data_IF_558880904909
#
_entry.id   IF_558880904909
#
_cell.length_a   1.000
_cell.length_b   1.000
_cell.length_c   1.000
_cell.angle_alpha   90.00
_cell.angle_beta   90.00
_cell.angle_gamma   90.00
#
_symmetry.space_group_name_H-M   'P 1'
#
loop_
_entity.id
_entity.type
_entity.pdbx_description
1 polymer ?
#
# COMPACT_ATOMS: atom_id res chain seq x y z
N UNK A 1 2.90 -12.70 27.44
CA UNK A 1 2.29 -12.10 26.05
C UNK A 1 3.02 -10.87 25.93
N UNK A 2 3.89 -10.27 25.10
CA UNK A 2 3.99 -8.69 24.74
C UNK A 2 3.33 -7.88 24.11
N UNK A 3 3.01 -6.61 24.36
CA UNK A 3 2.02 -5.67 23.84
C UNK A 3 3.27 -4.27 23.07
N UNK A 4 2.79 -3.67 22.42
CA UNK A 4 3.42 -2.93 21.42
C UNK A 4 2.21 -1.69 22.19
N UNK A 5 2.75 -0.05 22.23
CA UNK A 5 2.56 1.11 22.36
C UNK A 5 2.75 1.43 20.96
N UNK A 6 1.51 1.51 19.95
CA UNK A 6 1.94 2.10 18.91
C UNK A 6 0.88 3.61 18.42
N UNK A 7 1.71 4.58 17.53
CA UNK A 7 0.89 5.68 17.15
C UNK A 7 0.86 5.01 15.35
N UNK A 8 -0.66 5.58 15.84
CA UNK A 8 -1.15 5.10 13.91
C UNK A 8 -1.06 6.40 12.86
N UNK A 9 -0.80 5.80 11.87
CA UNK A 9 -0.37 6.83 11.13
C UNK A 9 -1.98 7.26 10.09
N UNK A 10 -2.71 8.13 11.51
CA UNK A 10 -3.93 8.92 11.56
C UNK A 10 -3.82 10.13 11.65
N UNK A 11 -3.41 11.12 11.30
CA UNK A 11 -3.33 12.80 11.92
C UNK A 11 -4.55 13.51 12.15
N UNK A 12 -5.02 12.62 13.15
CA UNK A 12 -6.60 13.46 13.82
C UNK A 12 -6.19 13.67 15.30
N UNK A 13 -6.72 14.60 16.12
CA UNK A 13 -6.94 15.11 17.38
C UNK A 13 -7.28 13.46 18.49
N UNK A 14 -7.92 12.82 17.98
CA UNK A 14 -8.14 11.80 18.55
C UNK A 14 -7.58 10.63 18.62
N UNK A 15 -6.71 10.66 17.72
CA UNK A 15 -5.43 9.32 17.00
C UNK A 15 -3.83 9.86 17.72
N UNK A 16 -4.19 10.79 18.20
CA UNK A 16 -2.61 11.52 18.71
C UNK A 16 -2.18 10.82 19.96
N UNK A 17 -2.19 9.42 19.89
CA UNK A 17 -2.00 8.41 21.48
C UNK A 17 -1.76 7.49 20.93
N UNK A 18 -0.97 6.57 21.81
CA UNK A 18 -0.53 5.17 21.60
C UNK A 18 -1.74 4.40 21.73
N UNK A 19 -1.77 3.52 20.90
CA UNK A 19 -2.76 2.57 21.25
C UNK A 19 -1.77 1.19 21.48
N UNK A 20 -2.29 0.03 22.16
CA UNK A 20 -1.68 -1.17 22.44
C UNK A 20 -2.36 -2.33 21.43
N UNK A 21 -1.60 -3.02 20.82
CA UNK A 21 -1.51 -4.44 20.24
C UNK A 21 -0.86 -5.17 20.57
N UNK A 22 -0.75 -6.77 20.62
CA UNK A 22 -0.41 -7.97 20.65
C UNK A 22 0.84 -7.82 20.18
N UNK A 23 1.91 -8.38 20.31
CA UNK A 23 3.09 -9.03 19.63
C UNK A 23 3.15 -10.17 18.83
N UNK A 24 3.08 -10.68 17.76
CA UNK A 24 2.88 -12.14 17.59
C UNK A 24 3.89 -12.98 17.96
N UNK A 25 3.72 -13.71 18.27
CA UNK A 25 5.14 -14.97 19.02
C UNK A 25 6.47 -14.86 18.12
N UNK A 26 6.24 -14.53 17.13
CA UNK A 26 7.57 -15.04 15.92
C UNK A 26 8.34 -13.96 16.01
N UNK A 27 7.74 -12.37 16.45
CA UNK A 27 8.25 -11.11 16.68
C UNK A 27 8.97 -10.76 17.66
N UNK A 28 8.47 -11.16 19.03
CA UNK A 28 8.33 -11.07 20.24
C UNK A 28 10.16 -10.43 20.48
N UNK A 29 10.69 -11.35 20.14
CA UNK A 29 12.49 -11.12 20.43
C UNK A 29 13.31 -10.41 19.20
N UNK A 30 12.26 -9.38 17.82
CA UNK A 30 12.59 -8.98 16.80
C UNK A 30 12.21 -7.63 16.81
N UNK A 31 10.78 -7.22 17.43
CA UNK A 31 10.19 -5.88 17.68
C UNK A 31 10.94 -4.64 18.08
N UNK A 32 11.55 -3.90 17.78
CA UNK A 32 11.84 -2.61 19.02
C UNK A 32 11.31 -1.37 18.84
N UNK A 33 11.44 -0.60 19.90
CA UNK A 33 10.66 0.44 19.66
C UNK A 33 11.44 1.18 18.57
N UNK A 34 10.58 2.08 17.99
CA UNK A 34 11.27 3.24 16.50
C UNK A 34 10.91 2.14 14.98
N UNK A 35 10.27 1.02 15.12
CA UNK A 35 9.43 0.14 14.21
C UNK A 35 8.89 0.81 13.40
N UNK A 36 8.55 0.48 12.41
CA UNK A 36 7.46 0.41 11.57
C UNK A 36 6.59 -0.78 11.42
N UNK A 37 5.10 -0.74 11.73
CA UNK A 37 4.50 -2.06 11.57
C UNK A 37 3.20 -1.74 10.63
N UNK A 38 2.51 -2.29 10.49
CA UNK A 38 1.01 -2.49 9.99
C UNK A 38 0.14 -3.41 10.61
N UNK A 39 -0.79 -2.29 11.20
CA UNK A 39 -1.79 -2.49 12.32
C UNK A 39 -3.61 -2.41 11.67
N UNK A 40 -4.27 -3.48 12.01
CA UNK A 40 -5.73 -3.08 11.79
C UNK A 40 -6.35 -1.79 13.19
N UNK A 41 -6.76 -1.34 12.33
CA UNK A 41 -7.39 0.08 13.10
C UNK A 41 -8.49 0.29 12.37
N UNK A 42 -9.11 0.73 13.40
CA UNK A 42 -11.19 0.70 13.59
C UNK A 42 -11.95 -0.23 13.06
N UNK A 43 -13.29 0.36 13.26
CA UNK A 43 -14.12 -1.09 12.93
C UNK A 43 -13.93 -1.36 11.91
N UNK A 44 -13.30 -1.47 10.82
CA UNK A 44 -13.42 -2.22 9.39
C UNK A 44 -11.96 -3.06 9.11
N UNK A 45 -11.35 -2.55 10.78
CA UNK A 45 -9.77 -3.81 10.49
C UNK A 45 -9.19 -3.06 9.53
N UNK A 46 -9.21 -2.10 8.85
CA UNK A 46 -8.15 -1.33 7.73
C UNK A 46 -6.84 -1.45 8.50
N UNK A 47 -5.76 -1.83 7.26
CA UNK A 47 -4.35 -1.73 7.28
C UNK A 47 -3.81 -0.82 7.33
N UNK A 48 -3.01 -0.24 8.15
CA UNK A 48 -2.57 1.36 8.39
C UNK A 48 -1.33 0.75 8.97
N UNK A 49 -0.62 1.57 8.75
CA UNK A 49 1.31 1.85 9.39
C UNK A 49 0.92 2.25 10.82
N UNK A 50 1.72 2.34 11.12
CA UNK A 50 2.04 2.69 12.89
C UNK A 50 3.89 2.43 13.13
N UNK A 51 3.78 3.11 14.00
CA UNK A 51 5.25 3.54 14.57
C UNK A 51 5.28 2.97 16.32
N UNK A 52 6.16 1.90 16.60
CA UNK A 52 6.37 1.27 18.28
C UNK A 52 6.76 2.53 18.71
N UNK A 53 6.25 2.65 20.06
CA UNK A 53 6.88 3.84 20.41
C UNK A 53 7.26 3.21 22.30
N UNK A 54 6.71 1.99 22.40
CA UNK A 54 7.23 1.06 23.74
C UNK A 54 6.72 -0.23 23.51
N UNK A 55 6.85 -1.29 24.18
CA UNK A 55 7.20 -2.33 24.53
C UNK A 55 7.01 -3.13 26.19
N UNK A 56 5.88 -3.55 26.42
CA UNK A 56 5.65 -3.73 27.81
C UNK A 56 5.21 -5.66 27.85
N UNK A 57 5.74 -5.83 29.30
CA UNK A 57 5.03 -7.27 29.08
C UNK A 57 3.71 -7.13 30.08
N UNK A 58 2.78 -8.14 29.60
CA UNK A 58 1.55 -8.18 29.95
C UNK A 58 1.63 -8.72 31.58
N UNK A 59 2.96 -8.59 32.68
CA UNK A 59 2.68 -8.67 34.13
C UNK A 59 2.45 -7.26 34.39
N UNK A 60 2.93 -5.96 33.44
CA UNK A 60 3.05 -4.52 33.74
C UNK A 60 1.83 -3.69 33.35
N UNK A 61 0.48 -4.66 33.44
CA UNK A 61 -0.50 -3.97 32.73
C UNK A 61 -1.71 -4.65 33.04
N UNK A 62 -2.47 -3.65 33.87
CA UNK A 62 -3.81 -3.52 34.24
C UNK A 62 -5.16 -4.07 33.47
N UNK A 63 -4.66 -4.34 32.65
CA UNK A 63 -5.82 -4.98 31.26
C UNK A 63 -5.40 -6.00 31.41
N UNK A 64 -6.35 -7.21 31.40
CA UNK A 64 -7.05 -8.17 31.03
C UNK A 64 -8.27 -7.61 29.76
N UNK A 65 -7.35 -7.06 28.65
CA UNK A 65 -8.27 -6.80 27.37
C UNK A 65 -8.17 -7.93 26.63
N UNK A 66 -8.82 -9.06 26.31
CA UNK A 66 -8.90 -10.56 25.73
C UNK A 66 -9.24 -9.77 24.24
N UNK A 67 -9.48 -8.80 24.12
CA UNK A 67 -9.59 -8.18 22.78
C UNK A 67 -8.91 -7.06 21.81
N UNK A 68 -7.75 -7.38 22.34
CA UNK A 68 -6.58 -6.54 22.00
C UNK A 68 -6.25 -7.11 20.67
N UNK A 69 -6.36 -5.84 19.61
CA UNK A 69 -5.72 -6.35 17.80
C UNK A 69 -4.08 -7.30 18.22
N UNK A 70 -4.01 -7.74 16.69
CA UNK A 70 -2.94 -8.33 17.09
C UNK A 70 -1.53 -7.13 15.46
N UNK A 71 -0.61 -7.02 16.00
CA UNK A 71 0.31 -6.15 14.67
C UNK A 71 0.13 -7.32 13.65
N UNK A 72 -0.15 -6.97 12.52
CA UNK A 72 -0.02 -7.18 11.16
C UNK A 72 1.08 -7.83 10.20
N UNK A 73 2.15 -6.91 9.99
CA UNK A 73 3.52 -6.69 9.85
C UNK A 73 4.35 -5.68 10.62
N UNK A 74 5.70 -6.54 10.53
CA UNK A 74 6.58 -5.57 10.99
C UNK A 74 7.67 -5.30 9.52
N UNK A 75 7.50 -3.97 9.39
CA UNK A 75 7.86 -3.26 8.44
C UNK A 75 9.38 -3.11 8.06
N UNK A 76 10.32 -3.12 9.22
CA UNK A 76 11.64 -2.52 9.81
C UNK A 76 12.67 -4.02 9.95
N UNK A 77 13.61 -4.05 9.56
CA UNK A 77 14.68 -4.90 10.03
C UNK A 77 15.51 -4.39 11.31
N UNK A 78 15.31 -3.41 11.74
CA UNK A 78 15.96 -2.72 12.57
C UNK A 78 15.40 -0.87 12.83
N UNK A 79 15.21 -0.46 13.95
CA UNK A 79 14.80 1.20 14.38
C UNK A 79 14.90 2.08 13.43
N UNK A 80 14.17 2.40 12.71
CA UNK A 80 13.84 3.47 11.85
C UNK A 80 14.12 5.34 12.43
N UNK A 81 14.06 4.86 13.58
CA UNK A 81 13.66 6.36 14.18
C UNK A 81 14.34 5.54 16.04
N UNK A 82 14.97 6.63 16.10
CA UNK A 82 16.13 6.82 17.72
C UNK A 82 15.69 7.05 18.86
N UNK A 83 15.57 6.32 19.93
CA UNK A 83 14.79 6.88 21.21
C UNK A 83 15.08 8.53 20.87
N UNK A 84 16.13 9.09 21.18
CA UNK A 84 16.27 10.56 20.90
C UNK A 84 15.58 11.26 19.75
N UNK A 85 14.78 10.73 18.85
CA UNK A 85 14.13 11.10 17.65
C UNK A 85 12.65 11.05 18.20
N UNK A 86 11.96 10.00 18.92
CA UNK A 86 10.89 9.52 19.38
C UNK A 86 10.83 10.57 20.56
N UNK A 87 12.12 10.53 21.61
CA UNK A 87 11.87 11.65 23.03
C UNK A 87 12.09 13.22 22.08
N UNK A 88 12.64 13.73 20.52
CA UNK A 88 12.29 14.86 20.36
C UNK A 88 11.17 15.38 19.87
N UNK A 89 10.19 14.18 19.19
CA UNK A 89 8.81 14.76 18.66
C UNK A 89 7.97 14.62 19.53
N UNK A 90 8.29 14.03 20.78
CA UNK A 90 7.09 14.24 21.96
C UNK A 90 7.48 15.86 22.77
N UNK A 91 9.00 16.05 22.84
CA UNK A 91 9.22 17.61 23.18
C UNK A 91 8.50 18.63 22.06
N UNK A 92 8.84 18.55 20.55
CA UNK A 92 7.98 19.46 19.76
C UNK A 92 6.84 19.68 19.76
N UNK A 93 5.82 18.18 19.80
CA UNK A 93 4.73 18.09 19.93
C UNK A 93 3.83 19.13 20.90
N UNK A 94 5.11 19.32 22.33
CA UNK A 94 4.14 20.52 22.78
C UNK A 94 4.50 21.86 22.24
N UNK A 95 5.12 22.22 21.37
CA UNK A 95 5.78 23.06 21.32
C UNK A 95 5.23 23.73 19.72
N UNK A 96 4.76 22.80 18.92
CA UNK A 96 3.84 23.24 17.76
C UNK A 96 2.70 22.16 17.61
N UNK A 97 1.64 22.98 17.09
CA UNK A 97 0.55 22.48 16.84
C UNK A 97 0.62 21.44 15.39
N UNK A 98 1.34 20.33 16.09
CA UNK A 98 1.42 19.05 15.01
C UNK A 98 1.17 17.72 16.19
N UNK A 99 0.64 17.04 15.19
CA UNK A 99 0.00 15.86 15.44
C UNK A 99 1.85 15.06 15.82
N UNK A 100 1.90 14.45 16.56
CA UNK A 100 3.29 13.73 17.08
C UNK A 100 3.60 12.36 16.06
N UNK A 101 1.99 11.96 15.04
CA UNK A 101 2.67 11.01 13.85
C UNK A 101 3.77 11.99 12.80
N UNK A 102 2.28 12.77 12.59
CA UNK A 102 3.22 14.03 11.32
C UNK A 102 4.65 14.33 11.80
N UNK A 103 5.25 14.70 12.96
CA UNK A 103 6.55 15.27 13.43
C UNK A 103 7.28 14.10 12.99
N UNK A 104 7.14 12.82 13.86
CA UNK A 104 7.80 11.54 13.12
C UNK A 104 8.03 10.86 11.73
N UNK A 105 6.81 11.22 11.21
CA UNK A 105 7.05 11.12 9.70
C UNK A 105 8.16 11.97 8.90
N UNK A 106 7.95 13.22 9.07
CA UNK A 106 9.02 14.53 8.98
C UNK A 106 10.43 14.05 9.59
N UNK A 107 10.86 13.21 10.36
CA UNK A 107 12.18 12.78 10.79
C UNK A 107 12.08 11.27 9.60
N UNK A 108 11.43 10.53 8.90
CA UNK A 108 11.93 9.33 8.50
C UNK A 108 12.84 9.82 7.05
N UNK A 109 13.38 8.82 6.78
CA UNK A 109 13.95 9.01 5.29
C UNK A 109 12.86 9.25 4.00
N UNK A 110 12.70 9.51 3.35
CA UNK A 110 12.21 10.18 2.28
C UNK A 110 11.43 8.63 1.43
N UNK A 111 12.89 7.67 1.10
CA UNK A 111 12.04 6.61 0.69
C UNK A 111 11.46 5.74 1.43
N UNK A 112 11.43 5.60 2.53
CA UNK A 112 10.95 5.24 3.61
C UNK A 112 9.49 5.14 3.53
N UNK A 113 8.83 6.60 2.58
CA UNK A 113 7.67 7.05 2.62
C UNK A 113 7.17 6.44 1.23
N UNK A 114 7.91 5.67 0.53
CA UNK A 114 7.58 5.20 -0.75
C UNK A 114 7.55 3.63 -0.51
N UNK A 115 7.06 2.85 -1.66
CA UNK A 115 6.49 1.77 -1.52
C UNK A 115 8.39 0.92 -2.08
N UNK A 116 8.88 0.36 -1.48
CA UNK A 116 10.31 -0.85 -1.34
C UNK A 116 9.74 -1.81 -1.20
N UNK A 117 9.84 -2.74 -2.29
CA UNK A 117 10.27 -4.16 -1.69
C UNK A 117 11.43 -4.60 -0.75
N UNK A 118 11.55 -5.37 -0.18
CA UNK A 118 13.17 -5.84 0.63
C UNK A 118 13.38 -7.17 -0.21
N UNK A 119 14.41 -7.51 -0.61
CA UNK A 119 15.31 -8.53 -1.18
C UNK A 119 16.15 -9.14 -0.56
N UNK A 120 16.12 -10.41 -0.35
CA UNK A 120 17.48 -10.72 0.40
C UNK A 120 17.26 -12.14 -0.36
N UNK A 121 19.09 -11.69 -0.18
CA UNK A 121 20.40 -12.41 -0.69
C UNK A 121 20.95 -13.09 0.58
N UNK A 122 21.03 -14.42 -0.02
CA UNK A 122 21.76 -15.35 1.25
C UNK A 122 23.74 -15.06 0.55
N UNK A 123 23.95 -14.90 1.96
CA UNK A 123 25.60 -14.83 2.04
C UNK A 123 26.69 -16.14 2.24
N UNK A 124 27.83 -16.05 2.45
CA UNK A 124 28.51 -17.20 2.36
C UNK A 124 28.45 -17.59 3.50
N UNK A 125 28.52 -17.01 4.44
CA UNK A 125 28.12 -17.85 5.82
C UNK A 125 26.83 -18.12 6.24
N UNK A 126 26.09 -18.29 5.22
CA UNK A 126 24.48 -19.24 5.29
C UNK A 126 24.79 -20.44 5.34
N UNK A 127 24.12 -21.51 6.01
CA UNK A 127 24.70 -23.01 5.59
C UNK A 127 24.28 -23.68 3.90
N UNK A 128 24.37 -24.43 3.62
CA UNK A 128 23.91 -25.29 2.71
C UNK A 128 22.36 -25.90 2.86
N UNK A 129 22.12 -26.19 4.00
CA UNK A 129 20.95 -26.36 4.07
C UNK A 129 20.07 -25.80 4.37
N UNK A 130 20.48 -24.25 5.21
CA UNK A 130 19.61 -22.98 5.46
C UNK A 130 19.26 -22.41 3.63
N UNK A 131 19.99 -22.73 2.83
CA UNK A 131 19.71 -21.97 1.86
C UNK A 131 19.25 -22.64 0.72
N UNK A 132 19.30 -24.31 0.69
CA UNK A 132 18.37 -25.29 0.05
C UNK A 132 17.24 -25.12 0.41
N UNK A 133 16.94 -24.94 2.03
CA UNK A 133 15.25 -24.65 2.60
C UNK A 133 14.96 -23.37 2.41
N UNK A 134 15.58 -22.43 2.36
CA UNK A 134 15.18 -21.14 2.45
C UNK A 134 14.64 -20.65 1.27
N UNK A 135 15.78 -20.62 -0.03
CA UNK A 135 15.94 -20.06 -1.27
C UNK A 135 15.53 -21.55 -2.24
N UNK A 136 15.55 -22.12 -2.11
CA UNK A 136 15.52 -23.46 -3.42
C UNK A 136 16.58 -23.30 -4.36
N UNK A 137 15.96 -22.84 -5.05
CA UNK A 137 17.42 -22.80 -6.75
C UNK A 137 16.96 -21.15 -6.81
N UNK A 138 16.12 -20.50 -5.83
CA UNK A 138 15.92 -18.82 -6.34
C UNK A 138 17.69 -18.24 -6.04
N UNK A 139 17.53 -17.30 -6.20
CA UNK A 139 18.85 -16.64 -5.68
C UNK A 139 18.53 -15.29 -4.89
N UNK A 140 17.32 -15.01 -4.26
CA UNK A 140 16.55 -14.05 -4.11
C UNK A 140 15.34 -14.03 -3.71
N UNK A 141 14.38 -14.03 -2.45
CA UNK A 141 13.47 -13.54 -2.19
C UNK A 141 13.20 -12.48 -1.45
N UNK A 142 11.80 -11.89 -1.91
CA UNK A 142 11.43 -11.07 -1.86
C UNK A 142 10.85 -10.60 -0.74
N UNK A 143 10.86 -10.00 0.66
CA UNK A 143 10.63 -10.01 2.05
C UNK A 143 8.77 -10.57 2.07
N UNK A 144 8.01 -9.29 0.72
CA UNK A 144 6.68 -9.09 1.09
C UNK A 144 5.95 -10.57 0.61
N UNK A 145 6.63 -11.65 -0.57
CA UNK A 145 5.97 -13.06 -0.13
C UNK A 145 5.86 -13.82 1.12
N UNK A 146 6.62 -13.49 1.31
CA UNK A 146 6.75 -14.93 3.31
C UNK A 146 5.73 -14.43 3.49
N UNK A 147 5.15 -15.56 4.79
CA UNK A 147 4.51 -15.86 5.91
C UNK A 147 5.09 -15.49 7.21
N UNK A 148 4.45 -14.71 8.23
CA UNK A 148 5.03 -14.13 9.49
C UNK A 148 6.17 -14.99 10.05
N UNK A 149 6.03 -16.13 10.11
CA UNK A 149 7.22 -17.13 10.70
C UNK A 149 8.35 -17.19 10.06
N UNK A 150 8.13 -17.42 8.37
CA UNK A 150 9.52 -16.85 7.46
C UNK A 150 9.93 -15.13 7.70
N UNK A 151 9.30 -14.20 7.72
CA UNK A 151 9.81 -12.97 7.80
C UNK A 151 10.46 -13.08 8.89
N UNK A 152 9.98 -13.68 10.54
CA UNK A 152 10.41 -13.37 11.99
C UNK A 152 12.15 -13.93 11.56
N UNK A 153 12.25 -15.41 10.40
CA UNK A 153 13.24 -16.60 10.58
C UNK A 153 14.31 -15.77 9.52
N UNK A 154 13.85 -14.79 8.55
CA UNK A 154 14.71 -14.15 7.78
C UNK A 154 15.52 -12.70 8.63
N UNK A 155 14.93 -12.03 9.52
CA UNK A 155 15.02 -10.64 10.21
C UNK A 155 16.16 -11.60 11.39
N UNK A 156 16.32 -12.35 12.11
CA UNK A 156 16.99 -13.21 12.44
C UNK A 156 18.08 -12.79 11.77
N UNK A 157 18.01 -14.37 10.61
CA UNK A 157 19.06 -13.96 9.86
C UNK A 157 19.68 -12.99 9.61
N UNK A 158 19.03 -12.18 9.16
CA UNK A 158 19.91 -10.56 8.51
C UNK A 158 20.73 -10.18 9.49
N UNK A 159 20.19 -10.12 10.86
CA UNK A 159 20.96 -10.02 11.92
C UNK A 159 22.28 -10.29 12.52
N UNK A 160 22.19 -11.73 12.06
CA UNK A 160 23.10 -12.49 12.11
C UNK A 160 24.56 -11.86 11.18
N UNK A 161 23.83 -11.25 10.27
CA UNK A 161 25.23 -11.12 8.85
C UNK A 161 25.12 -12.40 7.98
N UNK A 162 23.63 -13.14 7.75
CA UNK A 162 24.12 -13.88 7.08
C UNK A 162 23.10 -13.99 5.79
N UNK A 163 22.45 -13.21 5.87
CA UNK A 163 21.34 -12.36 4.82
C UNK A 163 22.27 -11.25 4.40
N UNK A 164 21.62 -10.61 3.02
CA UNK A 164 21.57 -8.89 2.89
C UNK A 164 20.59 -8.80 2.04
N UNK A 165 20.63 -7.72 2.83
CA UNK A 165 18.67 -6.91 2.68
C UNK A 165 19.27 -5.77 1.04
N UNK A 166 18.78 -5.83 0.25
CA UNK A 166 18.63 -4.21 -0.37
C UNK A 166 17.07 -4.41 -0.45
N UNK A 167 17.23 -3.09 -0.96
CA UNK A 167 15.47 -2.13 -0.84
C UNK A 167 15.43 -2.17 -2.29
N UNK A 168 14.53 -2.39 -3.17
CA UNK A 168 14.23 -2.35 -4.74
C UNK A 168 12.66 -1.48 -4.72
N UNK A 169 13.13 -0.51 -5.13
CA UNK A 169 12.08 0.02 -5.80
C UNK A 169 10.89 -0.20 -6.22
N UNK A 170 10.32 -0.72 -5.82
CA UNK A 170 8.79 -1.11 -6.82
C UNK A 170 8.54 -0.07 -7.32
N UNK A 171 8.96 -0.53 -8.84
CA UNK A 171 8.04 0.63 -10.15
C UNK A 171 7.16 0.66 -9.68
N UNK A 172 5.95 1.13 -8.88
CA UNK A 172 4.99 1.51 -8.88
C UNK A 172 4.58 2.86 -9.94
N UNK A 173 4.96 2.37 -11.22
CA UNK A 173 4.11 2.95 -12.15
C UNK A 173 3.01 2.24 -12.36
N UNK A 174 2.07 3.03 -11.70
CA UNK A 174 0.60 3.01 -11.55
C UNK A 174 0.74 3.87 -13.47
N UNK A 175 0.85 2.82 -14.16
CA UNK A 175 0.72 3.57 -15.50
C UNK A 175 -0.79 4.01 -15.30
N UNK A 176 -0.48 5.09 -15.69
CA UNK A 176 -2.03 5.71 -15.62
C UNK A 176 -2.62 5.15 -16.44
N UNK A 177 -3.66 4.44 -16.24
CA UNK A 177 -4.22 3.75 -17.85
C UNK A 177 -6.04 4.96 -17.70
N UNK A 178 -6.25 5.06 -18.93
CA UNK A 178 -6.59 5.76 -19.47
C UNK A 178 -7.96 4.60 -19.81
N UNK A 179 -9.25 4.94 -19.46
CA UNK A 179 -10.45 4.02 -19.93
C UNK A 179 -10.66 4.71 -21.35
N UNK A 180 -10.81 3.90 -22.13
CA UNK A 180 -11.40 3.77 -23.50
C UNK A 180 -12.64 2.80 -23.74
N UNK A 181 -13.45 3.38 -24.66
CA UNK A 181 -14.60 2.79 -24.98
C UNK A 181 -14.25 2.40 -26.70
N UNK A 182 -14.39 1.18 -26.98
CA UNK A 182 -13.82 0.43 -28.27
C UNK A 182 -15.41 0.32 -28.93
N UNK A 183 -16.06 0.42 -29.98
CA UNK A 183 -17.40 0.51 -30.29
C UNK A 183 -17.80 -0.95 -31.43
N UNK A 184 -18.47 -1.40 -31.19
CA UNK A 184 -19.01 -2.63 -32.09
C UNK A 184 -20.30 -2.20 -32.83
N UNK A 185 -19.60 -2.15 -33.81
CA UNK A 185 -20.73 -1.26 -35.05
C UNK A 185 -21.96 -1.74 -35.14
N UNK A 186 -21.49 -3.27 -35.84
CA UNK A 186 -22.52 -4.61 -35.86
C UNK A 186 -23.96 -4.57 -34.92
N UNK A 187 -23.21 -4.66 -33.71
CA UNK A 187 -24.21 -4.56 -32.46
C UNK A 187 -24.74 -2.84 -32.28
N UNK A 188 -24.11 -2.47 -32.89
CA UNK A 188 -24.80 -0.57 -32.33
C UNK A 188 -25.43 -0.28 -33.63
N UNK A 189 -25.25 -1.00 -34.50
CA UNK A 189 -26.46 -0.59 -35.50
C UNK A 189 -27.76 -1.56 -35.30
N UNK A 190 -27.80 -2.56 -34.62
CA UNK A 190 -28.46 -3.55 -34.52
C UNK A 190 -29.82 -3.47 -33.42
N UNK A 191 -29.28 -2.63 -31.81
CA UNK A 191 -29.30 -2.34 -31.02
C UNK A 191 -30.93 -1.42 -31.26
N UNK A 192 -32.09 -2.00 -30.54
CA UNK A 192 -33.16 -1.14 -30.41
C UNK A 192 -33.34 -0.48 -29.53
N UNK A 193 -32.94 0.72 -29.91
CA UNK A 193 -33.48 1.89 -28.91
C UNK A 193 -34.66 2.64 -28.99
N UNK A 194 -35.38 2.78 -27.66
CA UNK A 194 -36.91 3.64 -27.53
C UNK A 194 -36.13 5.14 -27.90
N UNK A 195 -37.55 5.27 -29.00
CA UNK A 195 -37.75 6.59 -29.73
C UNK A 195 -37.30 8.13 -28.25
N UNK A 196 -38.00 7.28 -27.39
CA UNK A 196 -38.14 8.55 -25.97
C UNK A 196 -37.12 8.60 -25.64
N UNK A 197 -36.10 8.10 -25.55
CA UNK A 197 -34.86 8.38 -24.94
C UNK A 197 -33.83 8.87 -25.72
N UNK A 198 -34.04 9.85 -26.02
CA UNK A 198 -33.26 10.81 -26.78
C UNK A 198 -31.70 10.68 -27.02
N UNK A 199 -31.44 11.01 -25.53
CA UNK A 199 -29.74 11.17 -25.30
C UNK A 199 -29.50 9.60 -25.53
N UNK A 200 -29.71 8.63 -25.63
CA UNK A 200 -29.25 7.22 -26.06
C UNK A 200 -29.06 6.99 -27.28
N UNK A 201 -29.92 8.10 -27.73
CA UNK A 201 -29.76 8.13 -29.42
C UNK A 201 -29.13 8.53 -29.91
N UNK A 202 -28.87 10.12 -29.16
CA UNK A 202 -27.58 11.08 -29.74
C UNK A 202 -26.42 10.31 -29.64
N UNK A 203 -26.07 9.45 -28.27
CA UNK A 203 -25.00 8.98 -27.75
C UNK A 203 -24.71 7.82 -29.10
N UNK A 204 -25.97 7.10 -29.45
CA UNK A 204 -25.54 6.08 -30.08
C UNK A 204 -25.29 6.78 -31.66
N UNK A 205 -25.35 7.72 -32.15
CA UNK A 205 -24.92 8.73 -33.49
C UNK A 205 -23.70 9.21 -33.15
N UNK A 206 -23.59 9.72 -32.17
CA UNK A 206 -22.01 9.70 -32.09
C UNK A 206 -21.02 8.62 -31.95
N UNK A 207 -21.19 7.57 -31.93
CA UNK A 207 -20.41 6.42 -31.49
C UNK A 207 -19.86 5.96 -33.14
N UNK A 208 -21.45 5.84 -33.67
CA UNK A 208 -21.29 6.03 -35.27
C UNK A 208 -20.78 6.18 -35.82
N UNK A 209 -20.44 7.67 -35.46
CA UNK A 209 -19.85 9.15 -36.46
C UNK A 209 -18.14 8.62 -35.61
N UNK A 210 -17.56 8.17 -34.74
CA UNK A 210 -16.34 7.92 -33.98
C UNK A 210 -16.27 6.00 -34.00
N UNK A 211 -15.35 5.65 -35.05
CA UNK A 211 -15.64 3.81 -34.89
C UNK A 211 -14.81 3.49 -34.52
N UNK A 212 -13.73 4.40 -33.84
CA UNK A 212 -12.43 4.12 -33.02
C UNK A 212 -12.74 4.31 -32.02
N UNK A 213 -11.85 3.79 -31.11
CA UNK A 213 -11.78 4.07 -29.78
C UNK A 213 -11.67 5.39 -29.33
N UNK A 214 -13.20 5.55 -27.99
CA UNK A 214 -13.26 6.98 -27.80
C UNK A 214 -12.61 6.67 -26.40
N UNK A 215 -11.90 7.87 -25.57
CA UNK A 215 -11.58 8.62 -24.08
C UNK A 215 -13.10 7.81 -23.69
N UNK A 216 -12.97 7.78 -22.47
CA UNK A 216 -14.48 7.37 -21.61
C UNK A 216 -14.91 8.69 -20.89
N UNK A 217 -13.69 9.29 -20.74
CA UNK A 217 -13.71 10.81 -19.92
C UNK A 217 -14.81 11.71 -21.20
N UNK A 218 -14.40 12.11 -22.04
CA UNK A 218 -14.76 12.51 -23.66
C UNK A 218 -16.51 11.90 -23.44
N UNK A 219 -16.57 10.61 -23.33
CA UNK A 219 -17.91 10.71 -23.34
C UNK A 219 -19.22 11.54 -21.92
N UNK A 220 -18.08 10.99 -20.95
CA UNK A 220 -18.61 11.27 -19.21
C UNK A 220 -18.62 12.79 -19.56
N UNK A 221 -18.63 13.83 -20.15
CA UNK A 221 -18.72 15.16 -20.60
C UNK A 221 -19.78 15.15 -20.82
N UNK A 222 -20.77 14.88 -21.68
CA UNK A 222 -21.71 15.11 -22.48
C UNK A 222 -23.15 14.32 -22.19
N UNK A 223 -22.80 12.81 -21.22
CA UNK A 223 -23.54 11.27 -21.13
C UNK A 223 -23.37 11.10 -19.95
N UNK A 224 -24.39 10.58 -19.28
CA UNK A 224 -24.43 9.94 -17.74
C UNK A 224 -23.64 8.35 -17.69
N UNK A 225 -23.36 8.33 -16.90
CA UNK A 225 -22.53 6.75 -16.91
C UNK A 225 -23.93 5.79 -17.30
N UNK A 226 -24.94 5.70 -16.78
CA UNK A 226 -25.92 5.01 -16.99
C UNK A 226 -26.14 5.16 -18.39
N UNK A 227 -26.26 5.52 -19.13
CA UNK A 227 -26.37 5.84 -20.64
C UNK A 227 -24.90 5.11 -21.25
N UNK A 228 -23.85 5.21 -20.91
CA UNK A 228 -22.85 4.46 -21.53
C UNK A 228 -22.68 2.92 -20.91
N UNK A 229 -23.04 2.80 -19.14
CA UNK A 229 -23.18 1.56 -19.06
C UNK A 229 -24.54 0.72 -20.25
N UNK A 230 -25.45 0.81 -20.32
CA UNK A 230 -26.96 0.68 -21.26
C UNK A 230 -25.98 -0.29 -22.60
N UNK A 231 -25.18 0.28 -23.39
CA UNK A 231 -24.79 0.05 -23.94
C UNK A 231 -23.46 -1.17 -24.14
N UNK A 232 -22.64 -0.72 -22.63
CA UNK A 232 -21.94 -2.12 -22.21
C UNK A 232 -22.28 -3.24 -21.98
N UNK A 233 -23.87 -3.25 -21.59
CA UNK A 233 -24.44 -4.29 -21.17
C UNK A 233 -25.27 -5.09 -22.49
N UNK A 234 -25.59 -4.04 -23.36
CA UNK A 234 -25.84 -4.75 -24.75
C UNK A 234 -24.88 -5.13 -25.48
N UNK A 235 -23.72 -4.73 -25.41
CA UNK A 235 -22.09 -5.44 -25.79
C UNK A 235 -21.85 -4.47 -27.28
N UNK A 236 -22.63 -3.25 -27.04
CA UNK A 236 -22.33 -2.66 -28.32
C UNK A 236 -21.08 -1.53 -28.05
N UNK A 237 -20.66 -1.45 -27.10
CA UNK A 237 -19.39 -1.19 -26.35
C UNK A 237 -18.45 -2.21 -25.43
N UNK A 238 -17.25 -2.01 -25.56
CA UNK A 238 -16.56 -2.68 -25.17
C UNK A 238 -15.28 -1.80 -23.77
N UNK A 239 -15.23 -2.04 -22.73
CA UNK A 239 -14.30 -1.22 -22.00
C UNK A 239 -12.99 -1.49 -22.23
N UNK A 240 -11.96 -0.78 -22.60
CA UNK A 240 -10.45 -0.94 -22.58
C UNK A 240 -9.97 0.51 -21.86
N UNK A 241 -8.63 -0.39 -21.24
CA UNK A 241 -7.56 0.11 -20.54
C UNK A 241 -6.53 0.42 -21.54
N UNK A 242 -5.95 1.58 -21.80
CA UNK A 242 -5.16 1.72 -22.66
C UNK A 242 -4.19 2.81 -22.38
N UNK A 243 -3.07 2.53 -21.74
CA UNK A 243 -1.93 3.23 -20.70
C UNK A 243 -1.22 4.56 -21.57
N UNK A 244 -1.17 5.52 -20.57
CA UNK A 244 -1.13 7.31 -21.13
C UNK A 244 0.36 7.05 -21.17
N UNK A 245 1.25 6.63 -22.58
CA UNK A 245 2.87 7.63 -22.57
C UNK A 245 2.39 9.10 -22.08
N UNK A 246 3.21 9.17 -21.17
CA UNK A 246 3.94 10.59 -20.80
C UNK A 246 4.39 10.96 -21.99
N UNK A 247 4.78 11.90 -22.57
CA UNK A 247 5.44 12.48 -24.04
C UNK A 247 6.34 13.23 -22.61
N UNK A 248 7.64 13.18 -22.41
CA UNK A 248 8.09 14.00 -22.25
C UNK A 248 8.11 15.14 -22.70
N UNK A 249 7.66 16.22 -22.29
CA UNK A 249 8.19 17.90 -22.95
C UNK A 249 9.39 17.76 -22.43
N UNK A 250 10.54 17.85 -23.44
CA UNK A 250 11.80 18.08 -23.54
C UNK A 250 11.26 19.82 -23.26
N UNK A 251 11.51 20.21 -22.18
CA UNK A 251 12.09 22.41 -21.72
C UNK A 251 13.28 22.01 -22.33
N UNK A 252 13.48 22.23 -24.18
CA UNK A 252 13.73 23.10 -25.20
C UNK A 252 13.71 24.73 -24.43
N UNK A 253 15.03 25.03 -23.95
CA UNK A 253 14.83 26.41 -23.61
C UNK A 253 15.94 27.03 -22.45
N UNK A 254 16.66 27.76 -23.37
CA UNK A 254 17.50 28.92 -22.87
C UNK A 254 18.87 28.92 -22.28
#
# INVERSE_FOLDING_TARGET
MAIAKIIVDVPLMQTDQPYSYKVPEEFVDMLEVGMRVHVPFGKANRLIQGIVLGIEQESDIDVADENLKEIAEVLDFSPVLTEEQLWLAEELRKSVFSYKISILKAMLPGFLNSSYDKILYPLEGLSHKDRERLFGLQESLAFSSLDLEKQAEMMRLTRKGLLKLEYQAVDQKKVKTQSWVEVNRDKLEKLEISKRAKKKLELREYLLAHPETVPLADLLEHYSREQVNFFVEHGAITMLQKEVQRSAAYFEGI
#
